data_IF_354443293824
#
_entry.id   IF_354443293824
#
_cell.length_a   1.000
_cell.length_b   1.000
_cell.length_c   1.000
_cell.angle_alpha   90.00
_cell.angle_beta   90.00
_cell.angle_gamma   90.00
#
_symmetry.space_group_name_H-M   'P 1'
#
loop_
_entity.id
_entity.type
_entity.pdbx_description
1 polymer ?
#
# COMPACT_ATOMS: atom_id res chain seq x y z
N UNK A 1 -9.76 -16.89 3.15
CA UNK A 1 -8.90 -16.75 4.11
C UNK A 1 -7.80 -15.53 3.82
N UNK A 2 -7.75 -14.63 4.23
CA UNK A 2 -6.48 -13.32 4.26
C UNK A 2 -5.39 -14.23 4.86
N UNK A 3 -4.30 -13.48 3.92
CA UNK A 3 -2.62 -13.32 4.04
C UNK A 3 -2.13 -12.11 4.21
N UNK A 4 -1.32 -12.22 5.51
CA UNK A 4 -0.40 -10.80 5.70
C UNK A 4 -0.02 -10.19 4.43
N UNK A 5 -0.26 -10.34 3.33
CA UNK A 5 0.32 -9.83 1.97
C UNK A 5 -1.29 -8.69 1.75
N UNK A 6 -2.20 -9.13 1.75
CA UNK A 6 -3.96 -8.89 1.49
C UNK A 6 -4.44 -8.02 2.48
N UNK A 7 -2.99 -7.36 3.50
CA UNK A 7 -3.46 -6.17 4.28
C UNK A 7 -3.39 -4.74 4.51
N UNK A 8 -4.08 -3.84 4.52
CA UNK A 8 -3.41 -2.67 4.32
C UNK A 8 -2.34 -1.91 5.62
N UNK A 9 -2.35 -0.90 5.12
CA UNK A 9 -1.52 -0.59 6.20
C UNK A 9 -1.59 -0.50 7.83
N UNK A 10 -2.94 -0.21 7.93
CA UNK A 10 -3.08 -0.05 9.40
C UNK A 10 -3.70 -1.43 9.50
N UNK A 11 -4.31 -2.26 9.03
CA UNK A 11 -4.45 -3.52 9.47
C UNK A 11 -3.13 -4.73 10.10
N UNK A 12 -2.08 -4.50 8.94
CA UNK A 12 -1.03 -4.73 9.43
C UNK A 12 -0.06 -4.48 10.83
N UNK A 13 -0.23 -3.16 10.81
CA UNK A 13 -0.03 -2.23 12.07
C UNK A 13 -0.60 -3.26 13.49
N UNK A 14 -1.68 -3.15 13.81
CA UNK A 14 -2.53 -3.85 14.44
C UNK A 14 -2.28 -5.09 14.68
N UNK A 15 -1.99 -6.03 13.64
CA UNK A 15 -1.42 -7.11 13.72
C UNK A 15 -0.24 -7.33 14.24
N UNK A 16 0.62 -6.65 13.59
CA UNK A 16 2.01 -6.99 14.18
C UNK A 16 2.02 -6.82 15.62
N UNK A 17 1.11 -5.58 15.98
CA UNK A 17 1.27 -5.24 17.56
C UNK A 17 0.54 -6.12 18.38
N UNK A 18 -0.17 -7.03 17.57
CA UNK A 18 -1.07 -7.80 18.52
C UNK A 18 -0.08 -9.02 18.37
N UNK A 19 0.33 -9.63 16.98
CA UNK A 19 1.37 -10.61 17.54
C UNK A 19 2.51 -10.39 18.91
N UNK A 20 3.10 -9.11 18.86
CA UNK A 20 4.19 -8.68 19.93
C UNK A 20 3.51 -8.63 21.01
N UNK A 21 2.23 -8.44 21.54
CA UNK A 21 1.32 -8.86 22.65
C UNK A 21 1.30 -9.78 23.39
N UNK A 22 0.47 -10.90 22.26
CA UNK A 22 1.00 -12.24 22.20
C UNK A 22 2.11 -12.92 23.00
N UNK A 23 3.17 -12.24 22.18
CA UNK A 23 4.52 -13.34 22.48
C UNK A 23 4.74 -12.47 24.41
N UNK A 24 4.39 -11.07 24.33
CA UNK A 24 4.73 -10.68 26.22
C UNK A 24 3.91 -11.65 26.76
N UNK A 25 2.91 -11.83 26.71
CA UNK A 25 1.92 -12.71 27.21
C UNK A 25 2.60 -14.42 27.29
N UNK A 26 3.83 -14.57 26.95
CA UNK A 26 4.44 -15.92 27.09
C UNK A 26 4.24 -17.12 26.22
N UNK A 27 3.05 -16.43 25.10
CA UNK A 27 2.74 -18.06 24.03
C UNK A 27 4.37 -17.81 22.99
N UNK A 28 4.24 -20.01 22.68
CA UNK A 28 5.00 -20.23 21.44
C UNK A 28 4.64 -19.34 20.53
N UNK A 29 5.60 -19.33 19.56
CA UNK A 29 5.24 -19.07 18.16
C UNK A 29 4.07 -20.09 17.27
N UNK A 30 4.20 -20.94 17.53
CA UNK A 30 3.16 -21.91 17.34
C UNK A 30 1.30 -21.53 17.88
N UNK A 31 1.55 -21.43 18.75
CA UNK A 31 0.32 -20.80 19.73
C UNK A 31 -0.38 -19.57 19.04
N UNK A 32 0.66 -18.60 18.90
CA UNK A 32 0.48 -17.25 18.64
C UNK A 32 -0.25 -17.29 16.83
N UNK A 33 0.43 -18.32 15.94
CA UNK A 33 0.36 -18.49 14.91
C UNK A 33 -1.46 -18.75 14.66
N UNK A 34 -1.78 -19.66 15.56
CA UNK A 34 -2.80 -20.74 15.46
C UNK A 34 -4.25 -19.26 16.08
N UNK A 35 -3.74 -18.57 17.28
CA UNK A 35 -4.49 -17.66 17.80
C UNK A 35 -4.92 -16.26 16.87
N UNK A 36 -3.78 -16.32 16.37
CA UNK A 36 -3.72 -15.19 15.04
C UNK A 36 -4.92 -15.71 14.27
N UNK A 37 -4.78 -16.88 13.23
CA UNK A 37 -5.78 -17.74 12.48
C UNK A 37 -7.33 -17.64 13.12
N UNK A 38 -7.62 -17.92 14.70
CA UNK A 38 -8.68 -18.10 15.23
C UNK A 38 -9.45 -17.06 15.29
N UNK A 39 -8.99 -15.13 16.06
CA UNK A 39 -9.03 -14.42 15.77
C UNK A 39 -9.17 -13.34 15.06
N UNK A 40 -8.20 -13.17 14.25
CA UNK A 40 -8.65 -12.41 13.48
C UNK A 40 -8.47 -13.06 11.37
N UNK A 41 -8.83 -14.29 11.59
CA UNK A 41 -8.80 -14.73 10.61
C UNK A 41 -7.67 -14.91 8.97
N UNK A 42 -6.28 -14.64 9.75
CA UNK A 42 -5.47 -14.33 9.12
C UNK A 42 -4.46 -15.42 8.77
N UNK A 43 -3.80 -15.88 7.88
CA UNK A 43 -2.71 -16.56 8.15
C UNK A 43 -1.49 -16.53 7.73
N UNK A 44 -0.77 -16.34 8.96
CA UNK A 44 0.62 -15.87 8.82
C UNK A 44 1.64 -17.21 9.18
N UNK A 45 2.70 -17.24 8.12
CA UNK A 45 3.55 -18.47 9.10
C UNK A 45 4.36 -17.97 10.38
N UNK A 46 4.98 -19.32 10.90
CA UNK A 46 5.62 -19.29 11.72
C UNK A 46 7.04 -18.40 12.00
N UNK A 47 7.71 -18.84 11.14
CA UNK A 47 8.87 -17.45 10.37
C UNK A 47 8.72 -16.05 10.53
N UNK A 48 7.52 -15.93 10.21
CA UNK A 48 6.72 -14.71 10.21
C UNK A 48 6.81 -13.71 11.50
N UNK A 49 6.08 -14.41 12.45
CA UNK A 49 5.85 -14.55 13.64
C UNK A 49 7.15 -14.41 14.73
N UNK A 50 7.88 -15.09 14.46
CA UNK A 50 9.14 -15.17 14.76
C UNK A 50 10.29 -13.97 14.59
N UNK A 51 10.17 -13.46 13.25
CA UNK A 51 10.69 -12.50 12.88
C UNK A 51 10.25 -11.17 13.81
N UNK A 52 8.74 -10.98 13.78
CA UNK A 52 8.34 -9.74 14.46
C UNK A 52 8.12 -9.76 15.52
N UNK A 53 8.45 -10.96 16.00
CA UNK A 53 8.50 -10.81 17.72
C UNK A 53 10.26 -10.88 18.59
N UNK A 54 10.94 -10.92 17.34
CA UNK A 54 12.59 -10.40 17.78
C UNK A 54 13.01 -8.94 17.05
N UNK A 55 11.83 -8.30 16.41
CA UNK A 55 12.16 -7.16 16.15
C UNK A 55 13.53 -7.03 14.55
N UNK A 56 13.31 -8.22 14.59
CA UNK A 56 14.61 -8.45 13.18
C UNK A 56 14.03 -8.32 11.66
N UNK A 57 12.94 -7.77 11.72
CA UNK A 57 11.99 -7.41 10.60
C UNK A 57 10.84 -6.81 10.94
N UNK A 58 11.00 -5.70 10.73
CA UNK A 58 9.87 -4.25 11.13
C UNK A 58 9.27 -4.55 9.58
N UNK A 59 8.44 -4.33 9.25
CA UNK A 59 7.36 -4.65 8.00
C UNK A 59 6.93 -3.17 7.49
N UNK A 60 7.28 -2.39 8.32
CA UNK A 60 7.45 -1.07 7.87
C UNK A 60 8.53 -0.47 7.50
N UNK A 61 9.77 -1.12 7.91
CA UNK A 61 11.16 -0.49 7.60
C UNK A 61 11.59 -0.16 6.23
N UNK A 62 10.79 -0.75 5.07
CA UNK A 62 11.04 -0.22 3.97
C UNK A 62 10.08 -0.15 2.83
N UNK A 63 9.23 0.41 3.71
CA UNK A 63 7.68 1.17 3.02
C UNK A 63 7.23 2.05 3.49
N UNK A 64 7.40 3.31 2.95
CA UNK A 64 6.91 4.27 3.41
C UNK A 64 5.76 4.47 3.61
N UNK A 65 4.95 4.40 5.10
CA UNK A 65 3.81 4.69 5.31
C UNK A 65 2.93 5.94 4.52
N UNK A 66 2.10 6.03 4.30
CA UNK A 66 1.50 7.27 3.71
C UNK A 66 0.31 7.87 4.47
N UNK A 67 0.29 9.26 4.98
CA UNK A 67 -0.75 9.75 5.53
C UNK A 67 -2.41 9.56 4.33
N UNK A 68 -3.06 8.44 5.05
CA UNK A 68 -4.76 8.07 4.69
C UNK A 68 -5.50 8.35 5.79
N UNK A 69 -5.41 9.24 6.24
CA UNK A 69 -6.64 9.93 6.79
C UNK A 69 -6.77 11.48 5.71
N UNK A 70 -8.40 11.33 6.10
CA UNK A 70 -9.42 12.22 5.53
C UNK A 70 -8.45 13.40 5.04
N UNK A 71 -8.37 13.64 3.96
CA UNK A 71 -7.71 15.17 3.67
C UNK A 71 -8.08 15.77 2.03
N UNK A 72 -8.11 16.56 1.38
CA UNK A 72 -8.34 17.17 0.24
C UNK A 72 -7.74 16.63 -0.44
N UNK A 73 -6.61 15.97 0.03
CA UNK A 73 -5.00 15.60 -1.28
C UNK A 73 -5.84 14.30 -1.37
N UNK A 74 -6.43 13.30 -0.37
CA UNK A 74 -7.16 12.13 -0.29
C UNK A 74 -8.34 12.04 -1.01
N UNK A 75 -9.16 12.77 -0.84
CA UNK A 75 -10.06 13.27 -1.46
C UNK A 75 -10.07 13.12 -3.07
N UNK A 76 -9.18 14.40 -3.86
CA UNK A 76 -8.98 14.22 -5.32
C UNK A 76 -8.16 13.09 -5.73
N UNK A 77 -7.79 12.64 -5.13
CA UNK A 77 -6.82 10.97 -5.66
C UNK A 77 -8.39 10.63 -5.60
N UNK A 78 -8.92 9.96 -4.68
CA UNK A 78 -10.19 9.33 -4.57
C UNK A 78 -10.94 10.16 -6.11
N UNK A 79 -11.11 11.01 -6.42
CA UNK A 79 -12.14 11.32 -7.05
C UNK A 79 -11.60 11.04 -8.45
N UNK A 80 -10.14 11.38 -8.84
CA UNK A 80 -9.48 10.81 -9.84
C UNK A 80 -9.19 9.26 -10.02
N UNK A 81 -9.15 8.32 -8.87
CA UNK A 81 -9.74 7.15 -8.89
C UNK A 81 -10.62 6.81 -9.61
N UNK A 82 -11.85 7.00 -8.98
CA UNK A 82 -13.42 7.03 -10.12
C UNK A 82 -13.16 7.48 -11.38
N UNK A 83 -12.71 8.49 -11.61
CA UNK A 83 -12.24 8.53 -13.26
C UNK A 83 -11.29 8.34 -14.15
N UNK A 84 -10.30 8.50 -13.98
CA UNK A 84 -9.11 8.40 -15.09
C UNK A 84 -7.99 7.29 -14.51
N UNK A 85 -7.65 6.91 -13.18
CA UNK A 85 -6.61 6.67 -12.53
C UNK A 85 -6.70 5.27 -12.53
N UNK A 86 -5.82 4.39 -12.79
CA UNK A 86 -5.88 3.12 -13.36
C UNK A 86 -4.70 2.58 -12.01
N UNK A 87 -4.88 1.25 -11.19
CA UNK A 87 -4.38 0.09 -10.18
C UNK A 87 -4.12 -0.57 -11.08
N UNK A 88 -2.74 -1.57 -10.36
CA UNK A 88 -2.54 -2.86 -11.06
C UNK A 88 -1.36 -3.12 -10.42
N UNK A 89 -0.89 -4.18 -10.48
CA UNK A 89 0.48 -4.96 -10.41
C UNK A 89 0.82 -5.03 -11.42
N UNK A 90 2.62 -4.51 -11.55
CA UNK A 90 3.33 -4.49 -12.48
C UNK A 90 4.22 -5.37 -12.19
N UNK A 91 5.23 -5.29 -13.21
CA UNK A 91 6.66 -6.44 -13.44
C UNK A 91 6.85 -6.29 -11.54
N UNK A 92 7.48 -7.31 -11.09
CA UNK A 92 8.51 -7.91 -9.86
C UNK A 92 7.36 -7.51 -8.68
N UNK A 93 6.06 -7.33 -8.72
CA UNK A 93 5.37 -7.09 -7.73
C UNK A 93 5.14 -5.47 -7.25
N UNK A 94 5.17 -4.66 -8.25
CA UNK A 94 4.79 -3.38 -8.04
C UNK A 94 4.02 -2.95 -8.18
N UNK A 95 3.00 -2.38 -7.21
CA UNK A 95 1.50 -1.91 -6.89
C UNK A 95 1.60 -0.61 -7.36
N UNK A 96 0.89 -0.68 -8.04
CA UNK A 96 0.99 0.88 -9.20
C UNK A 96 -0.11 1.69 -9.51
N UNK A 97 -0.31 2.63 -8.94
CA UNK A 97 -0.84 3.47 -9.42
C UNK A 97 -0.49 4.80 -10.79
N UNK A 98 -1.77 4.86 -11.55
CA UNK A 98 -1.21 5.24 -12.82
C UNK A 98 -2.02 5.93 -13.58
N UNK A 99 -1.97 7.77 -13.53
CA UNK A 99 -2.75 8.62 -13.96
C UNK A 99 -2.57 8.70 -15.98
N UNK A 100 -3.00 8.54 -17.13
CA UNK A 100 -2.20 9.05 -17.96
C UNK A 100 -3.47 9.83 -19.16
N UNK A 101 -3.12 11.02 -19.13
CA UNK A 101 -3.93 11.98 -19.90
C UNK A 101 -3.21 13.08 -21.16
N UNK A 102 -4.21 13.58 -21.77
CA UNK A 102 -3.26 14.40 -22.48
C UNK A 102 -3.27 16.23 -21.82
N UNK A 103 -4.08 16.04 -20.83
CA UNK A 103 -3.98 17.32 -19.63
C UNK A 103 -2.78 17.04 -18.71
N UNK A 104 -1.99 18.39 -18.65
CA UNK A 104 -1.04 18.60 -17.81
C UNK A 104 -1.14 19.27 -16.66
N UNK A 105 -2.17 19.96 -16.60
CA UNK A 105 -2.48 20.09 -15.72
C UNK A 105 -3.21 19.18 -14.44
N UNK A 106 -3.44 18.86 -14.95
CA UNK A 106 -4.60 18.00 -14.39
C UNK A 106 -3.43 16.50 -13.49
N UNK A 107 -2.67 16.61 -14.87
CA UNK A 107 -1.43 15.70 -14.31
C UNK A 107 -0.58 16.01 -13.51
N UNK A 108 0.13 17.21 -13.08
CA UNK A 108 0.75 17.94 -12.11
C UNK A 108 -0.27 18.18 -10.41
N UNK A 109 -1.36 18.33 -10.50
CA UNK A 109 -2.13 18.61 -9.95
C UNK A 109 -2.12 17.50 -8.85
N UNK A 110 -2.49 16.47 -9.73
CA UNK A 110 -2.79 14.57 -9.33
C UNK A 110 -0.98 14.36 -8.81
N UNK A 111 0.19 14.84 -9.07
CA UNK A 111 1.27 14.60 -8.93
C UNK A 111 1.72 14.83 -7.47
N UNK A 112 0.95 16.23 -7.36
CA UNK A 112 0.74 17.24 -5.77
C UNK A 112 0.00 16.27 -4.87
N UNK A 113 -1.23 16.20 -5.64
CA UNK A 113 -2.19 15.17 -4.06
C UNK A 113 -1.33 14.10 -3.95
N UNK A 114 -0.60 13.05 -4.55
CA UNK A 114 0.43 12.36 -4.10
C UNK A 114 1.48 12.79 -3.16
N UNK A 115 2.02 13.40 -3.90
CA UNK A 115 3.07 13.91 -2.89
C UNK A 115 2.61 14.27 -1.13
N UNK A 116 1.34 14.58 -1.38
CA UNK A 116 0.63 15.70 -0.03
C UNK A 116 0.82 14.34 1.24
N UNK A 117 -0.09 13.34 0.66
CA UNK A 117 0.30 12.31 1.10
C UNK A 117 1.37 11.46 1.62
N UNK A 118 2.02 11.41 1.28
CA UNK A 118 3.29 11.07 1.24
C UNK A 118 4.34 10.60 0.40
N UNK A 119 3.23 9.90 -0.79
CA UNK A 119 4.06 9.26 -1.76
C UNK A 119 4.85 9.76 -2.89
N UNK A 120 5.49 8.96 -3.86
CA UNK A 120 6.50 9.25 -4.58
C UNK A 120 6.28 8.93 -5.69
N UNK A 121 5.67 10.39 -6.84
CA UNK A 121 5.09 9.84 -8.39
C UNK A 121 6.02 10.34 -8.65
N UNK A 122 6.41 9.50 -10.20
CA UNK A 122 7.24 9.89 -11.20
C UNK A 122 6.05 10.36 -12.29
N UNK A 123 6.42 11.97 -12.68
CA UNK A 123 5.51 12.41 -13.79
C UNK A 123 6.43 11.66 -15.09
N UNK A 124 5.85 11.51 -16.19
CA UNK A 124 6.54 11.80 -17.63
C UNK A 124 5.40 12.20 -18.37
N UNK A 125 6.31 11.87 -19.95
CA UNK A 125 5.74 11.97 -20.96
C UNK A 125 5.46 11.04 -21.68
N UNK A 126 4.56 10.28 -22.41
CA UNK A 126 4.68 9.20 -23.38
C UNK A 126 4.13 9.70 -24.93
N UNK A 127 5.10 9.35 -25.84
CA UNK A 127 4.95 10.03 -27.44
C UNK A 127 5.01 8.50 -27.68
N UNK A 128 4.02 8.03 -28.59
CA UNK A 128 3.49 6.90 -29.40
C UNK A 128 3.18 7.57 -31.09
N UNK A 129 3.94 7.04 -31.80
CA UNK A 129 3.88 7.42 -33.23
C UNK A 129 2.48 7.50 -33.77
N UNK A 130 1.62 6.58 -32.97
CA UNK A 130 0.19 6.27 -33.67
C UNK A 130 -0.56 6.82 -32.72
N UNK A 131 -0.45 7.61 -31.72
CA UNK A 131 -1.35 7.48 -30.94
C UNK A 131 -1.10 9.63 -30.29
N UNK A 132 -2.31 10.27 -29.93
CA UNK A 132 -1.91 11.46 -29.48
C UNK A 132 -0.90 11.24 -27.86
N UNK A 133 0.29 12.22 -28.17
CA UNK A 133 1.07 12.00 -27.08
C UNK A 133 0.09 12.55 -25.34
N UNK A 134 0.51 11.70 -24.29
CA UNK A 134 0.26 11.36 -23.28
C UNK A 134 0.78 11.94 -22.23
N UNK A 135 0.65 12.68 -21.17
CA UNK A 135 1.03 13.06 -19.72
C UNK A 135 0.64 11.51 -19.05
N UNK A 136 1.57 11.63 -17.98
CA UNK A 136 1.43 10.46 -17.03
C UNK A 136 2.13 10.90 -15.63
N UNK A 137 1.18 10.23 -14.63
CA UNK A 137 1.76 9.89 -13.32
C UNK A 137 1.77 8.65 -12.94
N UNK A 138 2.51 7.93 -12.30
CA UNK A 138 2.73 6.70 -11.62
C UNK A 138 3.44 7.17 -10.69
N UNK A 139 2.70 6.34 -9.54
CA UNK A 139 3.44 6.07 -8.23
C UNK A 139 3.35 4.58 -7.80
N UNK A 140 4.52 3.71 -7.13
CA UNK A 140 4.41 2.50 -7.10
C UNK A 140 4.33 2.64 -5.32
N UNK A 141 3.30 2.27 -4.78
CA UNK A 141 3.26 2.01 -3.66
C UNK A 141 1.64 0.90 -3.07
N UNK A 142 2.05 0.14 -2.14
CA UNK A 142 1.42 -0.93 -1.36
C UNK A 142 0.30 -0.51 -0.85
N UNK A 143 0.67 0.40 0.07
CA UNK A 143 -0.59 0.93 1.11
C UNK A 143 -1.66 1.36 0.56
N UNK A 144 -1.40 2.70 -0.50
CA UNK A 144 -2.42 3.12 -1.05
C UNK A 144 -2.98 2.46 -2.15
N UNK A 145 -2.56 1.58 -2.93
CA UNK A 145 -2.81 0.20 -4.06
C UNK A 145 -3.99 -0.38 -2.84
N UNK A 146 -3.73 -0.82 -1.91
CA UNK A 146 -4.51 -1.79 -1.22
C UNK A 146 -5.87 -1.03 -0.17
N UNK A 147 -5.83 0.28 -0.18
CA UNK A 147 -6.71 1.44 0.06
C UNK A 147 -7.73 1.55 -0.70
N UNK A 148 -6.77 1.32 -2.22
CA UNK A 148 -8.21 1.94 -3.20
C UNK A 148 -8.90 0.46 -3.95
N UNK A 149 -8.39 -0.99 -2.92
CA UNK A 149 -8.91 -2.32 -3.75
C UNK A 149 -9.73 -2.61 -3.01
#
# INVERSE_FOLDING_TARGET
>A
MLRVKDLGQKELEVLVNYVRGLRNYGLSYSEIVERVYMEKGVKISKATVLRWCKEKHEPFNKIKLLDLSPSPALSYILGAYFGDVTIGIGQKYKYRIRLKVVDREFTEAFAKALKEIGANPRVGYENDSTRVGRWYVESTTKSLYMFLK
#
